data_IF_569899978992
#
_entry.id   IF_569899978992
#
_cell.length_a   1.000
_cell.length_b   1.000
_cell.length_c   1.000
_cell.angle_alpha   90.00
_cell.angle_beta   90.00
_cell.angle_gamma   90.00
#
_symmetry.space_group_name_H-M   'P 1'
#
loop_
_entity.id
_entity.type
_entity.pdbx_description
1 polymer ?
#
# COMPACT_ATOMS: atom_id res chain seq x y z
N UNK A 1 -0.71 -8.02 -12.62
CA UNK A 1 -1.09 -6.20 -11.72
C UNK A 1 -0.39 -4.79 -12.70
N UNK A 2 -1.48 -4.12 -12.31
CA UNK A 2 -1.30 -2.77 -13.11
C UNK A 2 -0.95 -1.80 -12.38
N UNK A 3 0.59 -2.05 -12.44
CA UNK A 3 1.82 -1.28 -12.16
C UNK A 3 3.06 -1.27 -12.47
N UNK A 4 3.50 -0.59 -13.05
CA UNK A 4 4.98 -0.60 -13.34
C UNK A 4 5.90 -0.61 -12.55
N UNK A 5 7.24 -0.85 -12.34
CA UNK A 5 8.23 -1.47 -11.73
C UNK A 5 8.98 0.19 -11.35
N UNK A 6 8.81 1.30 -11.95
CA UNK A 6 8.83 2.81 -11.56
C UNK A 6 7.69 2.99 -10.18
N UNK A 7 6.42 2.71 -10.44
CA UNK A 7 5.84 3.13 -9.66
C UNK A 7 5.72 2.09 -8.64
N UNK A 8 6.48 0.63 -8.32
CA UNK A 8 6.47 0.04 -7.43
C UNK A 8 7.93 0.43 -6.28
N UNK A 9 8.89 1.17 -6.72
CA UNK A 9 9.67 1.74 -7.02
C UNK A 9 9.58 3.11 -5.75
N UNK A 10 9.08 3.59 -6.71
CA UNK A 10 8.16 4.83 -5.92
C UNK A 10 7.28 4.70 -4.87
N UNK A 11 6.40 3.24 -4.89
CA UNK A 11 5.80 3.11 -3.71
C UNK A 11 6.93 2.69 -2.59
N UNK A 12 7.55 1.76 -2.71
CA UNK A 12 8.03 1.38 -1.68
C UNK A 12 9.14 2.81 -0.99
N UNK A 13 9.87 3.22 -1.72
CA UNK A 13 10.89 4.38 -1.39
C UNK A 13 9.94 5.45 -0.65
N UNK A 14 9.02 5.56 -0.77
CA UNK A 14 7.84 6.81 -0.26
C UNK A 14 7.84 6.49 0.69
N UNK A 15 7.01 5.06 0.98
CA UNK A 15 6.71 4.40 2.59
C UNK A 15 7.75 4.51 3.53
N UNK A 16 8.60 3.85 3.15
CA UNK A 16 9.90 3.19 3.29
C UNK A 16 10.83 4.66 3.88
N UNK A 17 10.82 6.34 3.25
CA UNK A 17 11.15 7.25 3.75
C UNK A 17 10.72 7.81 4.95
N UNK A 18 9.49 7.60 4.98
CA UNK A 18 8.72 7.97 5.94
C UNK A 18 7.94 7.29 7.37
N UNK A 19 7.83 6.22 7.44
CA UNK A 19 7.90 4.83 8.31
C UNK A 19 8.38 4.27 8.68
N UNK A 20 9.24 4.06 7.83
CA UNK A 20 10.85 2.99 7.80
C UNK A 20 10.84 1.73 7.50
N UNK A 21 11.79 1.26 7.21
CA UNK A 21 12.19 -0.28 6.33
C UNK A 21 11.40 -1.45 6.75
N UNK A 22 10.69 -0.97 8.25
CA UNK A 22 9.77 -2.17 8.55
C UNK A 22 8.21 -2.04 8.52
N UNK A 23 7.78 -2.08 7.36
CA UNK A 23 6.89 -2.28 6.54
C UNK A 23 6.78 -2.36 5.76
N UNK A 24 5.66 -3.82 5.37
CA UNK A 24 5.70 -4.56 4.06
C UNK A 24 4.26 -3.94 3.45
N UNK A 25 4.34 -3.67 2.19
CA UNK A 25 3.82 -2.79 1.15
C UNK A 25 3.07 -3.84 0.25
N UNK A 26 1.91 -4.15 0.17
CA UNK A 26 0.83 -5.23 -0.32
C UNK A 26 -0.36 -4.12 -1.32
N UNK A 27 0.13 -4.79 -2.81
CA UNK A 27 -1.03 -4.09 -3.77
C UNK A 27 -2.45 -4.91 -3.20
N UNK A 28 -3.33 -4.29 -3.00
CA UNK A 28 -4.50 -5.62 -2.63
C UNK A 28 -5.69 -4.51 -4.00
N UNK A 29 -6.74 -4.99 -4.10
CA UNK A 29 -8.18 -4.44 -4.71
C UNK A 29 -8.04 -4.48 -6.44
N UNK A 30 -8.70 -3.69 -7.03
CA UNK A 30 -8.57 -3.52 -8.17
C UNK A 30 -7.51 -3.28 -9.77
N UNK A 31 -6.57 -2.86 -8.24
CA UNK A 31 -4.98 -3.37 -9.22
C UNK A 31 -4.38 -4.17 -9.46
N UNK A 32 -5.05 -5.59 -9.10
CA UNK A 32 -4.21 -7.02 -9.28
C UNK A 32 -4.74 -7.49 -10.31
N UNK A 33 -6.07 -6.90 -11.15
CA UNK A 33 -6.75 -7.38 -12.62
C UNK A 33 -5.88 -7.00 -13.33
N UNK A 34 -5.33 -7.48 -14.33
CA UNK A 34 -5.16 -6.73 -15.66
C UNK A 34 -6.14 -6.07 -16.32
N UNK A 35 -7.09 -6.77 -17.07
CA UNK A 35 -8.07 -7.14 -17.23
C UNK A 35 -9.14 -5.85 -17.16
N UNK A 36 -8.60 -4.81 -15.88
CA UNK A 36 -9.94 -4.09 -15.36
C UNK A 36 -9.87 -2.95 -15.96
N UNK A 37 -10.42 -1.57 -16.29
CA UNK A 37 -10.08 -0.26 -16.64
C UNK A 37 -10.42 0.62 -14.94
N UNK A 38 -9.08 1.55 -15.34
CA UNK A 38 -9.33 2.29 -13.74
C UNK A 38 -9.02 2.04 -12.65
N UNK A 39 -8.92 3.29 -11.77
CA UNK A 39 -9.16 2.56 -10.07
C UNK A 39 -8.39 3.48 -9.55
N UNK A 40 -8.55 3.25 -8.00
CA UNK A 40 -7.57 3.69 -6.93
C UNK A 40 -6.30 2.76 -7.17
N UNK A 41 -5.53 3.44 -6.41
CA UNK A 41 -4.30 2.52 -5.66
C UNK A 41 -4.73 1.91 -4.86
N UNK A 42 -4.57 1.01 -4.39
CA UNK A 42 -5.52 0.07 -2.82
C UNK A 42 -3.92 -0.17 -2.30
N UNK A 43 -3.50 0.11 -1.08
CA UNK A 43 -2.25 -0.34 -0.62
C UNK A 43 -2.20 -0.76 0.65
N UNK A 44 -1.77 -2.07 1.19
CA UNK A 44 -1.82 -2.01 2.45
C UNK A 44 -0.71 -1.98 3.22
N UNK A 45 -0.42 -1.47 4.18
CA UNK A 45 0.72 -1.40 4.86
C UNK A 45 0.97 -1.93 6.12
N UNK A 46 1.31 -2.84 6.19
CA UNK A 46 1.55 -3.75 7.32
C UNK A 46 3.17 -3.39 8.50
N UNK A 47 2.78 -3.74 9.83
CA UNK A 47 4.01 -2.94 10.27
C UNK A 47 3.50 -3.77 11.68
N UNK A 48 5.08 -3.97 12.36
CA UNK A 48 5.07 -4.32 14.04
C UNK A 48 3.73 -3.56 14.82
N UNK A 49 4.22 -1.90 14.64
CA UNK A 49 3.34 -0.89 15.60
C UNK A 49 2.12 -0.33 14.61
N UNK A 50 1.33 0.18 15.19
CA UNK A 50 0.45 1.31 14.59
C UNK A 50 1.29 2.06 14.08
N UNK A 51 0.84 2.47 12.72
CA UNK A 51 1.19 3.78 12.16
C UNK A 51 0.75 5.08 12.14
N UNK A 52 1.38 6.03 12.65
CA UNK A 52 0.55 7.14 12.91
C UNK A 52 -0.10 8.01 12.33
N UNK A 53 -1.62 8.54 12.62
CA UNK A 53 -2.59 9.02 11.17
C UNK A 53 -1.85 9.83 10.06
N UNK A 54 -1.14 11.02 11.15
CA UNK A 54 -0.16 12.23 10.36
C UNK A 54 1.00 11.56 9.23
N UNK A 55 1.62 10.53 9.54
CA UNK A 55 2.58 9.27 9.00
C UNK A 55 1.55 9.04 7.56
N UNK A 56 0.58 7.98 7.69
CA UNK A 56 -0.48 7.75 6.58
C UNK A 56 -1.39 8.46 5.90
N UNK A 57 -1.42 10.00 6.24
CA UNK A 57 -2.12 11.19 4.86
C UNK A 57 -0.45 11.73 4.32
N UNK A 58 0.66 11.65 5.23
CA UNK A 58 2.07 11.61 4.51
C UNK A 58 2.45 11.91 3.48
N UNK A 59 2.11 10.10 3.41
CA UNK A 59 2.37 8.79 2.35
C UNK A 59 1.65 9.00 1.09
N UNK A 60 -0.06 9.78 1.92
CA UNK A 60 -0.99 9.09 0.67
C UNK A 60 -0.59 10.26 -0.04
N UNK A 61 -0.47 11.53 0.48
CA UNK A 61 -0.18 12.81 -0.21
C UNK A 61 0.93 12.78 -1.69
N UNK A 62 2.15 12.20 -0.82
CA UNK A 62 3.36 11.93 -1.64
C UNK A 62 3.16 11.29 -2.57
N UNK A 63 2.27 10.32 -2.80
CA UNK A 63 2.23 9.07 -4.02
C UNK A 63 1.16 9.65 -4.47
N UNK A 64 0.16 10.51 -4.11
CA UNK A 64 -0.72 10.46 -5.31
C UNK A 64 -0.26 11.77 -6.03
N UNK A 65 0.79 12.93 -5.50
CA UNK A 65 1.34 13.84 -6.49
C UNK A 65 2.26 12.98 -7.78
N UNK A 66 3.17 11.93 -6.86
CA UNK A 66 4.26 11.33 -7.36
C UNK A 66 3.67 10.42 -8.55
N UNK A 67 2.22 9.86 -8.18
CA UNK A 67 1.87 8.99 -9.34
C UNK A 67 0.88 9.29 -10.28
N UNK A 68 0.28 10.64 -10.13
CA UNK A 68 -0.64 10.90 -10.27
C UNK A 68 -2.05 10.32 -10.45
N UNK A 69 -1.92 9.72 -9.40
CA UNK A 69 -3.18 8.62 -9.70
C UNK A 69 -4.02 8.71 -8.01
N UNK A 70 -4.88 8.41 -7.60
CA UNK A 70 -5.82 8.21 -6.49
C UNK A 70 -5.06 7.34 -5.54
N UNK A 71 -4.89 7.53 -4.16
CA UNK A 71 -4.24 6.19 -3.58
C UNK A 71 -5.35 6.09 -2.16
N UNK A 72 -5.49 4.93 -2.09
CA UNK A 72 -6.36 4.24 -0.36
C UNK A 72 -5.09 3.62 0.09
N UNK A 73 -4.91 4.46 1.25
CA UNK A 73 -4.35 3.32 2.87
C UNK A 73 -5.26 2.53 2.93
N UNK A 74 -4.81 1.40 3.71
CA UNK A 74 -4.81 0.57 4.62
C UNK A 74 -4.17 0.24 5.69
N UNK A 75 -4.31 0.33 6.71
CA UNK A 75 -2.81 0.25 7.67
C UNK A 75 -3.22 -1.22 8.50
N UNK A 76 -2.24 -1.86 8.88
CA UNK A 76 -2.55 -3.30 10.00
C UNK A 76 -1.00 -3.27 10.56
N UNK A 77 -1.49 -3.67 11.65
CA UNK A 77 -0.74 -3.50 12.93
C UNK A 77 -0.56 -5.40 13.31
N UNK A 78 0.47 -5.93 13.49
CA UNK A 78 0.66 -7.07 13.61
C UNK A 78 0.56 -7.40 15.21
N UNK A 79 0.08 -6.85 16.08
CA UNK A 79 0.05 -6.67 17.59
C UNK A 79 -1.69 -6.55 17.48
N UNK A 80 -2.54 -6.50 16.47
CA UNK A 80 -3.80 -6.32 17.04
C UNK A 80 -4.47 -7.28 15.83
N UNK A 81 -5.90 -7.82 16.41
CA UNK A 81 -6.81 -8.62 15.74
C UNK A 81 -6.96 -7.82 14.19
N UNK A 82 -6.88 -8.38 13.10
CA UNK A 82 -7.27 -7.56 11.54
C UNK A 82 -9.06 -7.15 11.72
N UNK A 83 -9.45 -6.29 11.34
CA UNK A 83 -11.06 -6.18 10.98
C UNK A 83 -11.08 -6.90 9.81
N UNK A 84 -12.23 -6.83 9.62
CA UNK A 84 -12.81 -7.99 8.69
C UNK A 84 -12.64 -7.53 7.23
N UNK A 85 -12.31 -6.31 7.02
CA UNK A 85 -12.15 -5.73 5.61
C UNK A 85 -10.56 -5.97 5.66
N UNK A 86 -9.17 -5.73 7.24
CA UNK A 86 -7.79 -5.78 6.77
C UNK A 86 -7.57 -7.50 6.58
N UNK A 87 -8.70 -8.34 7.15
CA UNK A 87 -8.48 -9.70 6.58
C UNK A 87 -8.29 -10.35 5.47
N UNK A 88 -9.44 -9.18 4.95
CA UNK A 88 -9.66 -9.43 3.29
C UNK A 88 -8.41 -9.24 2.56
N UNK A 89 -7.74 -7.86 2.76
CA UNK A 89 -6.81 -7.38 2.36
C UNK A 89 -5.47 -7.79 2.77
N UNK A 90 -5.34 -8.81 3.73
CA UNK A 90 -4.31 -9.97 3.95
C UNK A 90 -4.16 -10.56 3.37
N UNK A 91 -5.39 -11.37 3.00
CA UNK A 91 -5.33 -12.56 2.01
C UNK A 91 -5.03 -12.44 0.89
N UNK A 92 -5.82 -11.15 0.34
CA UNK A 92 -5.84 -10.97 -1.49
C UNK A 92 -4.42 -10.24 -1.95
N UNK A 93 -3.73 -9.52 -1.07
CA UNK A 93 -2.92 -8.11 -1.06
C UNK A 93 -1.65 -9.18 -1.65
N UNK A 94 -1.20 -8.72 -2.64
CA UNK A 94 -0.10 -9.02 -3.40
C UNK A 94 1.32 -8.05 -2.69
N UNK A 95 2.79 -8.46 -2.23
CA UNK A 95 3.10 -7.73 -2.14
C UNK A 95 4.56 -7.21 -2.97
N UNK A 96 4.55 -6.19 -2.58
CA UNK A 96 5.27 -4.97 -3.91
C UNK A 96 6.68 -5.82 -3.42
N UNK A 97 7.63 -6.03 -2.36
CA UNK A 97 8.55 -6.46 -2.45
C UNK A 97 8.72 -7.53 -3.60
N UNK A 98 7.91 -8.60 -3.98
CA UNK A 98 8.33 -9.68 -5.12
C UNK A 98 8.40 -9.56 -6.29
N UNK A 99 7.64 -8.13 -6.69
CA UNK A 99 7.63 -7.40 -7.81
C UNK A 99 8.14 -5.96 -7.95
N UNK A 100 9.14 -5.86 -7.38
CA UNK A 100 10.23 -5.28 -7.99
C UNK A 100 11.41 -5.21 -8.72
#
# INVERSE_FOLDING_TARGET
>A
MRLTHEQIHTILTTVRGIVGSNVEVRLFGSRLDDNRKGGDLDLLLISPIPLPRLALAEIKGKLEERLYLPVDLLAYSRDRTPSPFQAIALIQGCPLEEAA
#
